data_IF_326846888247
#
_entry.id   IF_326846888247
#
_cell.length_a   1.000
_cell.length_b   1.000
_cell.length_c   1.000
_cell.angle_alpha   90.00
_cell.angle_beta   90.00
_cell.angle_gamma   90.00
#
_symmetry.space_group_name_H-M   'P 1'
#
loop_
_entity.id
_entity.type
_entity.pdbx_description
1 polymer ?
#
# COMPACT_ATOMS: atom_id res chain seq x y z
N UNK A 1 6.07 -62.77 5.63
CA UNK A 1 7.18 -63.32 6.93
C UNK A 1 7.56 -61.80 6.90
N UNK A 2 6.94 -61.33 8.48
CA UNK A 2 7.94 -61.53 9.90
C UNK A 2 8.88 -61.00 10.05
N UNK A 3 9.07 -59.83 10.89
CA UNK A 3 9.28 -59.52 12.01
C UNK A 3 10.36 -59.09 12.82
N UNK A 4 10.73 -58.41 13.06
CA UNK A 4 10.24 -57.91 15.07
C UNK A 4 10.91 -56.56 15.19
N UNK A 5 10.55 -55.75 16.58
CA UNK A 5 10.22 -55.47 17.16
C UNK A 5 10.23 -53.94 18.34
N UNK A 6 9.51 -53.44 18.56
CA UNK A 6 9.17 -53.35 20.25
C UNK A 6 10.24 -52.75 21.33
N UNK A 7 9.64 -51.43 21.80
CA UNK A 7 8.95 -51.21 23.06
C UNK A 7 8.59 -50.17 23.65
N UNK A 8 7.50 -49.79 23.42
CA UNK A 8 7.02 -49.06 24.86
C UNK A 8 7.71 -47.77 25.31
N UNK A 9 6.33 -47.02 26.62
CA UNK A 9 5.37 -46.71 26.59
C UNK A 9 4.84 -45.31 26.84
N UNK A 10 3.57 -44.15 26.64
CA UNK A 10 2.72 -44.75 27.97
C UNK A 10 1.36 -43.75 27.02
N UNK A 11 0.68 -44.63 27.03
CA UNK A 11 -1.13 -43.80 26.78
C UNK A 11 -1.74 -42.56 27.36
N UNK A 12 -2.45 -42.05 26.95
CA UNK A 12 -3.97 -41.84 26.04
C UNK A 12 -4.91 -42.13 26.40
N UNK A 13 -6.18 -41.05 26.46
CA UNK A 13 -7.03 -40.61 26.43
C UNK A 13 -8.75 -41.18 27.72
N UNK A 14 -8.94 -39.79 27.83
CA UNK A 14 -10.02 -39.39 27.39
C UNK A 14 -11.51 -39.78 27.53
N UNK A 15 -12.92 -39.25 28.17
CA UNK A 15 -14.53 -39.13 27.88
C UNK A 15 -14.74 -39.76 29.02
N UNK A 16 -16.11 -38.88 29.58
CA UNK A 16 -17.41 -38.88 29.44
C UNK A 16 -18.58 -38.81 30.58
N UNK A 17 -19.19 -38.50 31.07
CA UNK A 17 -20.55 -38.45 31.59
C UNK A 17 -20.82 -39.59 32.11
N UNK A 18 -21.68 -39.04 33.23
CA UNK A 18 -22.86 -40.19 33.75
C UNK A 18 -23.51 -39.60 35.29
N UNK A 19 -24.57 -39.55 34.86
CA UNK A 19 -25.77 -39.08 36.13
C UNK A 19 -26.14 -39.48 37.17
N UNK A 20 -25.97 -39.86 38.11
CA UNK A 20 -26.94 -40.62 38.96
C UNK A 20 -27.74 -40.10 40.53
N UNK A 21 -28.76 -39.21 40.85
CA UNK A 21 -29.20 -39.19 42.13
C UNK A 21 -30.19 -40.45 42.74
N UNK A 22 -29.61 -40.94 43.79
CA UNK A 22 -31.07 -41.65 44.75
C UNK A 22 -30.25 -41.28 45.83
N UNK A 23 -31.11 -40.56 47.20
CA UNK A 23 -32.02 -40.57 48.35
C UNK A 23 -32.24 -41.39 49.45
N UNK A 24 -32.14 -40.62 50.62
CA UNK A 24 -32.78 -41.48 51.69
C UNK A 24 -32.15 -42.69 52.50
N UNK A 25 -31.83 -42.71 54.05
CA UNK A 25 -32.47 -43.13 54.49
C UNK A 25 -32.67 -42.62 56.33
N UNK A 26 -33.58 -42.24 57.07
CA UNK A 26 -33.94 -42.10 58.33
C UNK A 26 -33.51 -43.08 59.33
N UNK A 27 -33.80 -42.91 60.69
CA UNK A 27 -33.30 -43.91 61.54
C UNK A 27 -32.88 -43.31 62.90
N UNK A 28 -34.24 -43.24 63.77
CA UNK A 28 -33.62 -42.97 65.04
C UNK A 28 -33.07 -44.13 66.16
N UNK A 29 -32.77 -43.48 67.22
CA UNK A 29 -32.82 -44.29 68.37
C UNK A 29 -32.78 -43.12 69.30
N UNK A 30 -34.04 -43.19 70.41
CA UNK A 30 -34.46 -42.54 71.72
C UNK A 30 -33.32 -42.76 72.46
N UNK A 31 -33.11 -42.15 73.60
CA UNK A 31 -32.59 -42.46 74.65
C UNK A 31 -32.92 -40.77 75.33
N UNK A 32 -33.12 -41.34 76.58
CA UNK A 32 -33.78 -40.16 77.32
C UNK A 32 -33.14 -39.54 78.94
N UNK A 33 -33.76 -38.34 79.51
CA UNK A 33 -34.07 -37.60 80.67
C UNK A 33 -32.92 -37.67 81.33
N UNK A 34 -33.32 -36.02 81.86
CA UNK A 34 -32.43 -35.75 83.64
C UNK A 34 -31.32 -34.96 83.03
N UNK A 35 -31.01 -33.50 83.76
CA UNK A 35 -31.78 -32.72 84.48
C UNK A 35 -31.36 -31.20 84.80
N UNK A 36 -32.13 -30.16 84.75
CA UNK A 36 -32.10 -29.21 85.14
C UNK A 36 -30.83 -27.93 84.63
N UNK A 37 -30.35 -26.91 84.55
CA UNK A 37 -30.64 -25.61 85.10
C UNK A 37 -31.31 -24.08 84.47
N UNK A 38 -32.06 -23.49 84.73
CA UNK A 38 -32.32 -22.06 84.67
C UNK A 38 -30.95 -21.21 85.10
N UNK A 39 -30.94 -20.39 84.37
CA UNK A 39 -30.34 -19.10 84.88
C UNK A 39 -29.79 -18.67 83.73
N UNK A 40 -29.91 -17.05 83.70
CA UNK A 40 -29.35 -15.85 83.27
C UNK A 40 -29.73 -15.08 81.84
N UNK A 41 -30.75 -14.15 82.18
CA UNK A 41 -30.75 -12.65 80.31
C UNK A 41 -29.57 -12.41 80.09
N UNK A 42 -29.42 -11.98 79.29
CA UNK A 42 -28.01 -10.70 79.03
C UNK A 42 -28.89 -10.50 77.85
N UNK A 43 -29.49 -9.28 77.53
CA UNK A 43 -29.65 -8.26 76.45
C UNK A 43 -28.71 -8.42 75.53
N UNK A 44 -27.90 -9.00 73.99
CA UNK A 44 -26.84 -9.17 73.30
C UNK A 44 -27.21 -7.92 72.41
N UNK A 45 -26.35 -6.66 72.55
CA UNK A 45 -26.54 -5.45 72.23
C UNK A 45 -26.29 -5.65 70.85
N UNK A 46 -27.31 -5.25 69.81
CA UNK A 46 -27.42 -4.83 68.68
C UNK A 46 -26.49 -3.43 68.14
N UNK A 47 -24.98 -3.91 67.80
CA UNK A 47 -23.96 -3.39 67.57
C UNK A 47 -24.01 -3.33 66.03
N UNK A 48 -24.53 -2.08 65.41
CA UNK A 48 -25.33 -1.58 64.15
C UNK A 48 -23.61 -1.89 63.22
N UNK A 49 -23.66 -2.78 62.25
CA UNK A 49 -22.63 -2.96 61.56
C UNK A 49 -23.41 -2.04 60.35
N UNK A 50 -23.88 -1.30 60.59
CA UNK A 50 -24.21 0.32 60.10
C UNK A 50 -23.06 0.99 58.92
N UNK A 51 -21.96 0.90 59.97
CA UNK A 51 -20.47 1.70 59.12
C UNK A 51 -20.09 0.82 58.13
N UNK A 52 -20.21 -0.75 58.05
CA UNK A 52 -19.50 -1.46 57.04
C UNK A 52 -20.39 -2.02 55.97
N UNK A 53 -21.64 -1.76 56.28
CA UNK A 53 -22.66 -1.71 55.28
C UNK A 53 -22.99 -0.74 54.74
N UNK A 54 -22.88 0.63 54.54
CA UNK A 54 -22.48 2.35 54.46
C UNK A 54 -21.10 2.16 53.19
N UNK A 55 -20.41 1.66 54.07
CA UNK A 55 -18.81 1.55 53.17
C UNK A 55 -18.87 0.28 51.68
N UNK A 56 -19.86 -1.07 52.09
CA UNK A 56 -20.08 -1.45 50.95
C UNK A 56 -21.20 -0.92 50.46
N UNK A 57 -21.58 -0.23 50.41
CA UNK A 57 -23.08 0.46 49.22
C UNK A 57 -22.17 1.91 48.52
N UNK A 58 -21.31 2.49 49.28
CA UNK A 58 -20.61 3.32 48.94
C UNK A 58 -19.39 2.82 47.67
N UNK A 59 -18.64 2.16 48.13
CA UNK A 59 -17.83 1.09 46.91
C UNK A 59 -18.54 0.33 46.00
N UNK A 60 -19.96 -0.06 45.84
CA UNK A 60 -20.11 -0.42 45.01
C UNK A 60 -21.37 0.90 44.20
N UNK A 61 -21.61 2.01 44.97
CA UNK A 61 -21.99 2.35 44.13
C UNK A 61 -21.10 3.74 43.34
N UNK A 62 -19.55 3.74 43.96
CA UNK A 62 -18.49 4.12 42.90
C UNK A 62 -18.10 3.08 42.00
N UNK A 63 -18.26 1.79 42.25
CA UNK A 63 -17.66 0.59 41.11
C UNK A 63 -18.98 1.10 39.90
N UNK A 64 -20.28 1.22 40.49
CA UNK A 64 -21.98 1.30 39.20
C UNK A 64 -21.58 3.06 38.74
N UNK A 65 -20.87 3.71 38.78
CA UNK A 65 -20.44 4.78 38.73
C UNK A 65 -19.57 4.38 37.67
N UNK A 66 -18.28 4.36 38.24
CA UNK A 66 -17.03 3.81 37.27
C UNK A 66 -17.86 3.21 35.57
N UNK A 67 -18.53 2.58 36.17
CA UNK A 67 -18.85 1.15 35.15
C UNK A 67 -19.73 1.83 34.26
N UNK A 68 -20.65 2.24 34.82
CA UNK A 68 -21.78 3.26 34.39
C UNK A 68 -20.92 4.51 33.06
N UNK A 69 -19.90 5.27 33.59
CA UNK A 69 -19.08 6.23 32.95
C UNK A 69 -18.25 5.49 32.03
N UNK A 70 -17.42 4.30 32.18
CA UNK A 70 -17.02 3.13 31.31
C UNK A 70 -17.86 2.66 30.51
N UNK A 71 -19.20 2.60 30.29
CA UNK A 71 -20.23 2.20 29.28
C UNK A 71 -20.61 3.71 28.52
N UNK A 72 -20.75 4.54 29.25
CA UNK A 72 -21.40 6.26 28.40
C UNK A 72 -19.98 6.14 27.79
N UNK A 73 -18.97 6.41 28.27
CA UNK A 73 -17.75 6.80 27.17
C UNK A 73 -17.22 5.12 26.39
N UNK A 74 -17.80 4.24 26.17
CA UNK A 74 -17.79 3.69 24.80
C UNK A 74 -17.55 4.58 23.33
N UNK A 75 -16.91 4.41 23.11
CA UNK A 75 -16.18 5.23 21.58
C UNK A 75 -16.11 4.24 20.38
N UNK A 76 -15.83 4.49 19.95
CA UNK A 76 -15.81 3.74 18.44
C UNK A 76 -14.46 3.48 18.09
N UNK A 77 -14.45 2.57 17.36
CA UNK A 77 -13.01 2.02 16.26
C UNK A 77 -12.70 3.28 14.90
N UNK A 78 -11.70 3.06 15.28
CA UNK A 78 -10.91 3.73 13.97
C UNK A 78 -9.95 3.40 13.25
N UNK A 79 -10.11 2.69 11.88
CA UNK A 79 -9.16 1.43 11.25
C UNK A 79 -8.83 2.61 10.28
N UNK A 80 -7.67 2.75 9.93
CA UNK A 80 -6.91 3.13 9.21
C UNK A 80 -5.95 2.79 8.33
N UNK A 81 -5.97 2.42 6.91
CA UNK A 81 -5.45 1.68 6.45
C UNK A 81 -4.60 2.50 5.35
N UNK A 82 -3.51 2.59 5.49
CA UNK A 82 -2.74 3.77 4.69
C UNK A 82 -1.90 2.79 3.35
N UNK A 83 -1.46 3.57 1.98
CA UNK A 83 -0.33 3.02 1.30
C UNK A 83 0.54 4.28 0.58
N UNK A 84 1.58 3.85 0.95
CA UNK A 84 1.95 3.38 1.68
C UNK A 84 2.26 2.95 2.88
N UNK A 85 2.06 1.79 3.78
CA UNK A 85 2.64 1.65 5.24
C UNK A 85 3.57 2.88 5.96
N UNK A 86 3.70 2.57 7.35
CA UNK A 86 4.55 3.95 7.57
C UNK A 86 4.39 5.19 7.79
N UNK A 87 3.01 5.56 7.66
CA UNK A 87 2.44 7.07 7.78
C UNK A 87 1.83 7.35 9.01
N UNK A 88 2.08 8.26 9.71
CA UNK A 88 1.89 9.05 10.73
C UNK A 88 0.38 9.34 10.71
N UNK A 89 -0.44 9.12 11.85
CA UNK A 89 -2.03 9.12 12.19
C UNK A 89 -1.48 10.21 13.39
N UNK A 90 -2.50 10.98 13.19
CA UNK A 90 -2.64 12.23 13.53
C UNK A 90 -4.05 12.41 13.84
N UNK A 91 -4.50 12.64 15.44
CA UNK A 91 -5.88 13.05 15.82
C UNK A 91 -5.78 14.29 16.83
N UNK A 92 -6.73 15.06 15.90
CA UNK A 92 -6.73 16.71 16.79
C UNK A 92 -5.10 17.38 17.01
N UNK A 93 -4.31 17.15 16.18
CA UNK A 93 -2.92 17.81 16.51
C UNK A 93 -2.13 16.42 17.19
N UNK A 94 -2.17 15.51 17.99
CA UNK A 94 -1.54 14.95 18.37
C UNK A 94 -0.95 13.13 17.57
N UNK A 95 0.24 12.83 17.05
CA UNK A 95 0.85 11.94 16.61
C UNK A 95 -0.10 10.56 17.35
N UNK A 96 -1.39 9.89 17.22
CA UNK A 96 -1.35 8.53 17.70
C UNK A 96 -0.90 7.08 17.31
N UNK A 97 -0.27 7.18 16.33
CA UNK A 97 0.42 6.21 15.94
C UNK A 97 1.10 6.28 14.74
N UNK A 98 1.44 5.31 14.46
CA UNK A 98 2.10 4.94 12.25
C UNK A 98 1.53 3.15 11.96
N UNK A 99 0.41 3.32 10.48
CA UNK A 99 0.29 2.52 9.65
C UNK A 99 1.18 1.40 9.97
N UNK A 100 1.18 0.14 10.71
CA UNK A 100 2.56 -0.62 10.57
C UNK A 100 1.80 -2.08 9.74
N UNK A 101 2.17 -2.23 8.90
CA UNK A 101 1.46 -3.01 7.52
C UNK A 101 0.45 -2.85 7.10
N UNK A 102 0.22 -1.42 6.67
CA UNK A 102 -0.55 -0.01 6.10
C UNK A 102 -1.69 -0.20 6.98
N UNK A 103 -1.77 -0.67 8.14
CA UNK A 103 -3.04 -0.75 8.86
C UNK A 103 -2.59 0.00 10.38
N UNK A 104 -3.25 0.76 10.68
CA UNK A 104 -3.48 1.03 12.44
C UNK A 104 -5.26 1.12 12.69
N UNK A 105 -5.31 0.32 14.08
CA UNK A 105 -6.56 0.50 14.65
C UNK A 105 -6.53 1.10 16.22
N UNK A 106 -7.74 1.85 15.99
CA UNK A 106 -7.72 2.72 16.82
C UNK A 106 -8.63 2.86 18.02
N UNK A 107 -9.12 2.73 19.32
CA UNK A 107 -10.07 3.18 20.10
C UNK A 107 -9.93 4.73 20.76
N UNK A 108 -11.54 5.43 19.77
CA UNK A 108 -11.66 6.63 19.66
C UNK A 108 -12.92 7.07 20.33
N UNK A 109 -12.61 7.95 21.41
CA UNK A 109 -13.90 8.40 22.10
C UNK A 109 -14.98 8.80 20.91
N UNK A 110 -15.82 8.89 21.22
CA UNK A 110 -17.15 9.73 20.87
C UNK A 110 -17.16 10.90 20.09
N UNK A 111 -17.88 10.91 18.89
CA UNK A 111 -17.57 12.84 18.53
C UNK A 111 -16.76 13.06 17.00
N UNK A 112 -16.93 13.81 16.84
CA UNK A 112 -16.09 14.86 15.55
C UNK A 112 -14.40 15.22 16.15
N UNK A 113 -13.36 14.04 15.37
CA UNK A 113 -11.93 13.98 15.16
C UNK A 113 -11.60 15.03 14.45
N UNK A 114 -10.41 15.09 14.26
CA UNK A 114 -9.63 15.86 13.10
C UNK A 114 -7.98 14.83 12.70
N UNK A 115 -8.79 14.07 11.57
CA UNK A 115 -7.67 12.99 11.66
C UNK A 115 -6.55 14.08 10.32
N UNK A 116 -5.80 13.44 11.06
CA UNK A 116 -4.59 13.86 9.80
C UNK A 116 -3.21 13.13 9.48
N UNK A 117 -2.91 12.89 8.22
CA UNK A 117 -2.32 11.96 7.19
C UNK A 117 -0.66 12.48 7.15
N UNK A 118 -0.13 11.62 7.79
CA UNK A 118 1.37 12.97 7.28
C UNK A 118 2.94 11.56 7.06
N UNK A 119 3.74 11.75 5.92
CA UNK A 119 4.90 10.96 6.18
C UNK A 119 5.70 12.16 4.83
N UNK A 120 7.23 12.19 5.52
CA UNK A 120 7.51 12.72 4.94
C UNK A 120 7.90 12.21 3.38
N UNK A 121 8.31 13.50 2.50
CA UNK A 121 7.78 12.86 0.82
C UNK A 121 6.07 12.76 0.28
N UNK A 122 5.46 13.39 1.21
CA UNK A 122 3.98 12.84 0.97
C UNK A 122 2.96 13.64 1.24
N UNK A 123 2.16 14.54 0.45
CA UNK A 123 0.96 15.43 0.57
C UNK A 123 0.93 15.06 1.69
N UNK A 124 0.29 15.91 2.87
CA UNK A 124 -0.67 15.88 3.97
C UNK A 124 -1.97 15.50 3.42
N UNK A 125 -2.74 15.37 4.45
CA UNK A 125 -4.06 14.45 4.18
C UNK A 125 -4.78 15.20 5.43
N UNK A 126 -5.91 15.64 5.50
CA UNK A 126 -6.60 15.91 6.69
C UNK A 126 -8.08 15.89 6.10
N UNK A 127 -9.16 15.03 7.42
CA UNK A 127 -10.41 14.41 6.97
C UNK A 127 -11.19 15.07 8.33
N UNK A 128 -12.24 15.28 8.42
CA UNK A 128 -12.72 15.12 10.18
C UNK A 128 -13.67 13.70 9.63
N UNK A 129 -13.58 13.18 11.01
CA UNK A 129 -14.35 11.74 10.99
C UNK A 129 -15.37 12.03 12.10
N UNK A 130 -16.45 11.42 11.97
CA UNK A 130 -17.35 11.44 13.12
C UNK A 130 -18.11 10.19 13.69
N UNK A 131 -16.86 9.70 15.13
CA UNK A 131 -17.26 8.74 15.72
C UNK A 131 -18.43 8.08 16.67
N UNK A 132 -18.97 7.12 16.21
CA UNK A 132 -20.07 6.61 17.16
C UNK A 132 -19.91 5.25 17.90
N UNK A 133 -21.12 5.77 19.17
CA UNK A 133 -20.58 4.30 20.01
C UNK A 133 -20.81 3.18 19.17
N UNK A 134 -19.63 2.34 19.21
CA UNK A 134 -19.82 0.90 18.77
C UNK A 134 -18.92 1.10 17.21
N UNK A 135 -19.14 2.02 16.81
CA UNK A 135 -18.89 2.15 15.34
C UNK A 135 -17.55 1.61 15.21
N UNK A 136 -17.26 0.82 13.84
CA UNK A 136 -16.21 0.87 13.18
C UNK A 136 -16.07 2.05 11.66
N UNK A 137 -15.03 2.89 11.90
CA UNK A 137 -14.77 4.11 10.55
C UNK A 137 -13.68 3.23 10.33
N UNK A 138 -13.75 3.11 8.60
CA UNK A 138 -12.40 2.65 7.77
C UNK A 138 -12.38 3.12 6.46
N UNK A 139 -11.05 4.01 7.37
CA UNK A 139 -10.51 5.11 6.67
C UNK A 139 -9.27 4.51 5.85
N UNK A 140 -9.44 4.42 4.31
CA UNK A 140 -7.86 3.37 3.08
C UNK A 140 -7.89 4.98 2.30
N UNK A 141 -6.25 4.89 2.93
CA UNK A 141 -5.93 6.67 2.03
C UNK A 141 -4.56 6.15 1.67
N UNK A 142 -4.48 6.62 0.29
CA UNK A 142 -3.57 6.70 -0.44
C UNK A 142 -2.69 7.47 -0.77
N UNK A 143 -1.30 7.43 -0.62
CA UNK A 143 -0.81 8.68 -0.02
C UNK A 143 -0.04 9.12 -1.13
N UNK A 144 -0.53 10.68 -1.72
CA UNK A 144 0.49 11.23 -2.96
C UNK A 144 1.89 11.69 -2.46
N UNK A 145 2.40 11.51 -3.61
CA UNK A 145 4.10 12.40 -3.59
C UNK A 145 4.03 13.04 -4.60
N UNK A 146 4.73 14.11 -3.47
CA UNK A 146 4.94 15.47 -4.60
C UNK A 146 4.96 15.52 -6.23
N UNK A 147 6.27 14.52 -6.45
CA UNK A 147 7.10 14.44 -7.39
C UNK A 147 6.28 13.43 -8.47
N UNK A 148 5.67 12.26 -7.93
CA UNK A 148 5.23 10.64 -8.34
C UNK A 148 3.69 10.13 -7.98
N UNK A 149 3.40 10.01 -9.14
CA UNK A 149 2.04 9.56 -9.34
C UNK A 149 2.26 8.45 -8.82
N UNK A 150 0.97 7.46 -7.85
CA UNK A 150 0.14 6.73 -7.73
C UNK A 150 -0.09 5.80 -8.64
N UNK A 151 0.48 4.65 -8.94
CA UNK A 151 -0.30 3.49 -10.11
C UNK A 151 -0.86 2.30 -8.99
N UNK A 152 -1.73 2.33 -9.26
CA UNK A 152 -2.60 1.11 -8.53
C UNK A 152 -2.62 -0.25 -9.44
N UNK A 153 -1.61 -1.21 -8.37
CA UNK A 153 -1.55 -2.56 -8.87
C UNK A 153 -2.97 -3.34 -9.73
N UNK A 154 -2.27 -4.81 -9.79
CA UNK A 154 -3.67 -5.32 -10.18
C UNK A 154 -3.01 -6.00 -11.97
N UNK A 155 -4.27 -6.41 -12.39
CA UNK A 155 -3.96 -7.08 -13.93
C UNK A 155 -4.25 -6.47 -15.27
N UNK A 156 -3.51 -6.57 -15.70
CA UNK A 156 -3.80 -5.70 -17.08
C UNK A 156 -3.26 -6.52 -18.75
N UNK A 157 -3.69 -6.40 -19.60
CA UNK A 157 -3.31 -6.77 -21.42
C UNK A 157 -2.25 -5.79 -21.31
N UNK A 158 -1.04 -6.21 -21.49
CA UNK A 158 -0.20 -5.84 -22.01
C UNK A 158 0.04 -6.32 -23.57
N UNK A 159 0.64 -5.28 -24.51
CA UNK A 159 0.72 -5.09 -25.95
C UNK A 159 -0.24 -4.76 -26.89
N UNK A 160 -0.29 -5.24 -28.07
CA UNK A 160 -1.05 -4.51 -29.24
C UNK A 160 -1.46 -5.47 -30.07
N UNK A 161 -2.82 -6.18 -30.34
CA UNK A 161 -2.94 -7.50 -31.31
C UNK A 161 -3.10 -7.32 -33.07
N UNK A 162 -2.91 -5.93 -33.08
CA UNK A 162 -2.74 -4.76 -34.46
C UNK A 162 -1.58 -4.50 -34.65
N UNK A 163 -0.33 -4.33 -33.15
CA UNK A 163 0.69 -3.85 -33.47
C UNK A 163 1.98 -4.15 -34.17
N UNK A 164 3.16 -3.82 -33.68
CA UNK A 164 4.42 -5.00 -34.32
C UNK A 164 4.22 -6.09 -34.34
N UNK A 165 5.35 -7.28 -34.66
CA UNK A 165 5.93 -8.19 -34.13
C UNK A 165 5.98 -8.25 -32.65
N UNK A 166 6.99 -7.55 -31.91
CA UNK A 166 7.54 -7.18 -30.84
C UNK A 166 6.25 -6.88 -29.99
N UNK A 167 5.25 -6.04 -30.17
CA UNK A 167 3.79 -5.88 -29.50
C UNK A 167 2.85 -7.03 -29.41
N UNK A 168 3.24 -8.47 -30.15
CA UNK A 168 3.02 -9.58 -29.88
C UNK A 168 3.09 -10.70 -29.09
N UNK A 169 2.60 -11.26 -28.18
CA UNK A 169 0.77 -11.52 -28.35
C UNK A 169 0.44 -10.48 -27.43
N UNK A 170 -0.65 -10.02 -27.23
CA UNK A 170 -1.51 -9.15 -26.25
C UNK A 170 -1.14 -10.39 -24.84
N UNK A 171 -0.93 -10.23 -24.07
CA UNK A 171 -1.00 -11.00 -22.91
C UNK A 171 -1.12 -10.49 -21.26
N UNK A 172 -1.86 -11.23 -20.14
CA UNK A 172 -2.36 -10.80 -19.05
C UNK A 172 -0.78 -10.73 -18.23
N UNK A 173 -1.00 -9.23 -17.82
CA UNK A 173 0.52 -8.92 -17.09
C UNK A 173 -0.58 -8.57 -15.71
N UNK A 174 0.19 -9.04 -14.30
CA UNK A 174 -0.09 -8.32 -13.05
C UNK A 174 0.87 -7.76 -12.48
N UNK A 175 0.64 -6.51 -12.13
CA UNK A 175 1.65 -5.41 -11.21
C UNK A 175 1.52 -5.60 -9.90
N UNK A 176 2.48 -5.10 -8.43
CA UNK A 176 2.17 -4.77 -7.67
C UNK A 176 1.75 -3.45 -7.73
N UNK A 177 1.28 -2.43 -6.71
CA UNK A 177 1.26 -1.14 -7.06
C UNK A 177 2.82 -0.23 -6.94
N UNK A 178 2.76 0.36 -7.48
CA UNK A 178 4.21 1.29 -7.56
C UNK A 178 3.94 2.97 -7.88
N UNK A 179 4.83 4.00 -7.57
CA UNK A 179 5.28 5.09 -7.68
C UNK A 179 6.08 5.61 -9.10
N UNK A 180 5.15 6.34 -9.93
CA UNK A 180 6.04 6.66 -11.21
C UNK A 180 6.40 8.25 -11.13
N UNK A 181 7.50 8.48 -11.66
CA UNK A 181 7.45 10.12 -11.66
C UNK A 181 6.63 10.50 -12.57
N UNK A 182 6.38 11.93 -12.53
CA UNK A 182 5.18 12.76 -13.27
C UNK A 182 5.53 12.90 -14.77
N UNK A 183 6.74 13.06 -14.62
CA UNK A 183 7.47 13.91 -15.91
C UNK A 183 8.77 12.86 -15.82
N UNK A 184 9.53 13.35 -17.01
CA UNK A 184 10.47 12.75 -16.91
C UNK A 184 12.01 13.64 -16.51
N UNK A 185 13.23 13.28 -15.73
CA UNK A 185 14.10 13.60 -15.53
C UNK A 185 14.39 14.82 -16.29
N UNK A 186 14.50 15.81 -15.35
CA UNK A 186 15.13 16.81 -15.76
C UNK A 186 16.67 17.09 -15.97
N UNK A 187 17.15 18.02 -16.72
CA UNK A 187 18.75 18.46 -17.04
C UNK A 187 19.46 19.18 -15.93
N UNK A 188 18.09 19.63 -14.95
CA UNK A 188 18.58 20.39 -13.95
C UNK A 188 18.78 19.49 -12.47
N UNK A 189 17.96 18.89 -12.59
CA UNK A 189 17.84 17.59 -11.12
C UNK A 189 19.27 16.58 -11.46
N UNK A 190 19.42 16.42 -12.94
CA UNK A 190 20.43 15.55 -13.18
C UNK A 190 21.96 16.37 -12.85
N UNK A 191 22.26 17.29 -13.41
CA UNK A 191 23.20 18.24 -12.94
C UNK A 191 23.28 18.36 -11.36
N UNK A 192 22.19 18.16 -10.88
CA UNK A 192 22.23 18.23 -9.28
C UNK A 192 22.76 16.97 -8.59
N UNK A 193 23.04 15.75 -9.51
CA UNK A 193 23.42 14.67 -9.40
C UNK A 193 24.97 14.62 -9.95
N UNK A 194 25.31 14.68 -10.99
CA UNK A 194 26.68 15.20 -11.87
C UNK A 194 26.99 16.31 -12.31
N UNK A 195 27.49 17.20 -11.63
CA UNK A 195 27.95 18.64 -12.08
C UNK A 195 28.62 18.14 -13.12
N UNK A 196 29.56 17.49 -13.73
CA UNK A 196 30.25 17.03 -14.79
C UNK A 196 29.29 16.56 -15.94
N UNK A 197 28.04 16.46 -15.85
CA UNK A 197 27.30 16.82 -17.32
C UNK A 197 27.13 17.74 -17.96
N UNK A 198 27.43 18.00 -19.54
CA UNK A 198 27.37 19.06 -19.90
C UNK A 198 26.14 18.88 -21.33
N UNK A 199 25.03 19.97 -21.37
CA UNK A 199 24.32 19.61 -22.30
C UNK A 199 24.13 21.16 -22.76
N UNK A 200 23.51 21.85 -23.40
CA UNK A 200 22.97 22.69 -24.02
C UNK A 200 21.63 23.30 -23.53
N UNK A 201 20.94 21.83 -22.90
CA UNK A 201 19.34 21.88 -22.79
C UNK A 201 18.98 22.73 -21.78
N UNK A 202 17.67 23.46 -21.42
CA UNK A 202 17.34 24.27 -20.44
C UNK A 202 17.24 23.26 -19.29
N UNK A 203 17.19 23.40 -18.45
CA UNK A 203 17.28 22.72 -16.97
C UNK A 203 16.12 22.17 -16.64
N UNK A 204 15.24 22.54 -17.27
CA UNK A 204 13.30 21.89 -17.18
C UNK A 204 13.06 21.32 -18.34
N UNK A 205 14.30 20.99 -19.69
CA UNK A 205 13.80 19.94 -20.24
C UNK A 205 14.38 18.53 -19.75
N UNK A 206 13.85 17.44 -20.44
CA UNK A 206 14.24 16.10 -20.12
C UNK A 206 16.05 16.00 -20.29
N UNK A 207 16.71 15.20 -19.77
CA UNK A 207 17.93 14.73 -19.40
C UNK A 207 18.32 13.65 -20.30
N UNK A 208 19.05 13.93 -21.86
CA UNK A 208 18.98 13.50 -22.61
C UNK A 208 20.44 12.80 -22.72
N UNK A 209 21.26 12.43 -24.22
CA UNK A 209 22.78 11.72 -24.44
C UNK A 209 23.27 11.21 -22.88
N UNK A 210 22.37 10.56 -22.22
CA UNK A 210 23.16 9.37 -21.44
C UNK A 210 22.87 7.99 -21.74
N UNK A 211 23.75 7.03 -21.02
CA UNK A 211 23.43 5.82 -21.17
C UNK A 211 22.40 5.33 -20.61
N UNK A 212 21.84 3.96 -20.50
CA UNK A 212 20.91 3.41 -19.50
C UNK A 212 21.27 3.43 -18.14
N UNK A 213 22.75 2.76 -18.19
CA UNK A 213 23.82 2.73 -17.13
C UNK A 213 23.71 3.98 -15.79
N UNK A 214 24.04 5.45 -16.72
CA UNK A 214 23.93 6.36 -16.17
C UNK A 214 22.29 6.62 -15.34
N UNK A 215 21.43 6.61 -16.39
CA UNK A 215 19.77 6.70 -15.55
C UNK A 215 19.32 5.83 -14.98
N UNK A 216 20.16 4.65 -14.75
CA UNK A 216 19.71 3.94 -13.42
C UNK A 216 20.63 4.61 -12.16
N UNK A 217 21.76 4.67 -12.28
CA UNK A 217 22.38 4.84 -11.19
C UNK A 217 21.61 6.68 -10.62
N UNK A 218 21.81 7.20 -11.41
CA UNK A 218 20.66 8.22 -11.07
C UNK A 218 19.53 7.94 -10.40
N UNK A 219 18.17 6.77 -11.02
CA UNK A 219 17.13 6.84 -10.12
C UNK A 219 18.16 5.90 -8.69
N UNK A 220 19.13 5.03 -8.58
CA UNK A 220 19.31 4.32 -7.40
C UNK A 220 19.61 5.46 -6.25
N UNK A 221 20.47 6.97 -7.00
CA UNK A 221 21.39 7.48 -6.06
C UNK A 221 20.19 8.40 -4.92
N UNK A 222 18.92 8.45 -6.00
CA UNK A 222 17.59 9.25 -5.08
C UNK A 222 17.18 8.44 -4.75
N UNK A 223 17.02 6.93 -4.56
CA UNK A 223 16.58 5.83 -4.22
C UNK A 223 15.32 5.54 -4.59
N UNK A 224 15.06 5.40 -5.94
CA UNK A 224 14.36 4.54 -6.93
C UNK A 224 15.07 3.73 -7.85
N UNK A 225 14.34 3.64 -8.88
CA UNK A 225 14.45 2.74 -9.83
C UNK A 225 14.29 3.30 -11.51
N UNK A 226 14.38 2.49 -11.98
CA UNK A 226 13.95 2.66 -13.72
C UNK A 226 12.44 1.71 -13.26
N UNK A 227 12.01 2.26 -14.37
CA UNK A 227 10.27 1.54 -14.13
C UNK A 227 10.70 0.03 -15.41
N UNK A 228 10.10 -1.24 -14.79
CA UNK A 228 10.07 -2.18 -16.37
C UNK A 228 8.66 -1.92 -17.03
N UNK A 229 9.23 -2.24 -17.92
CA UNK A 229 8.64 -2.26 -19.65
C UNK A 229 7.07 -2.19 -18.95
N UNK A 230 6.74 -3.16 -18.76
CA UNK A 230 5.21 -3.46 -18.27
C UNK A 230 4.81 -2.47 -17.13
N UNK A 231 5.52 -2.01 -16.07
CA UNK A 231 5.13 -0.82 -15.30
C UNK A 231 4.57 0.38 -16.37
N UNK A 232 5.78 0.92 -17.74
CA UNK A 232 5.42 1.81 -17.95
C UNK A 232 4.72 2.07 -19.17
N UNK A 233 4.25 0.69 -19.56
CA UNK A 233 2.86 0.43 -20.26
C UNK A 233 1.53 0.93 -19.39
N UNK A 234 1.37 0.08 -18.62
CA UNK A 234 0.48 0.53 -17.66
C UNK A 234 0.46 1.31 -17.06
N UNK A 235 1.19 2.14 -16.72
CA UNK A 235 1.23 4.03 -16.65
C UNK A 235 0.54 4.47 -17.95
N UNK A 236 1.15 4.53 -18.80
CA UNK A 236 1.04 5.10 -20.50
C UNK A 236 -0.62 4.63 -20.60
N UNK A 237 -1.26 3.66 -20.56
CA UNK A 237 -2.13 3.15 -21.21
C UNK A 237 -3.20 3.51 -20.18
N UNK A 238 -3.23 3.49 -19.08
CA UNK A 238 -4.08 3.72 -17.96
C UNK A 238 -5.27 2.59 -17.49
N UNK A 239 -6.10 2.78 -16.88
CA UNK A 239 -7.34 1.53 -16.47
C UNK A 239 -8.20 1.51 -17.55
N UNK A 240 -8.13 2.67 -18.77
CA UNK A 240 -9.59 2.33 -19.47
C UNK A 240 -8.42 1.53 -21.18
N UNK A 241 -7.00 1.03 -21.00
CA UNK A 241 -5.89 0.32 -22.39
C UNK A 241 -5.74 1.66 -23.11
N UNK A 242 -5.67 2.87 -22.64
CA UNK A 242 -5.31 3.83 -23.96
C UNK A 242 -4.67 3.47 -25.08
N UNK A 243 -3.88 4.55 -26.86
CA UNK A 243 -3.61 3.65 -27.24
C UNK A 243 -2.54 4.47 -27.23
N UNK A 244 -2.62 6.25 -26.24
CA UNK A 244 -1.65 7.06 -26.50
C UNK A 244 -1.53 7.19 -24.95
N UNK A 245 -0.90 8.10 -24.61
CA UNK A 245 -0.82 8.86 -22.65
C UNK A 245 -1.98 9.71 -22.38
N UNK A 246 -2.42 10.29 -23.91
CA UNK A 246 -3.36 11.38 -23.45
C UNK A 246 -5.14 10.75 -24.14
N UNK A 247 -5.04 9.23 -24.79
CA UNK A 247 -6.43 8.86 -25.16
C UNK A 247 -6.04 8.16 -26.40
N UNK A 248 -7.08 7.56 -27.34
CA UNK A 248 -6.74 6.66 -28.56
C UNK A 248 -6.83 7.18 -30.11
N UNK A 249 -6.72 8.78 -29.93
CA UNK A 249 -6.54 9.02 -31.30
C UNK A 249 -5.49 10.06 -31.22
N UNK A 250 -4.20 9.60 -31.89
CA UNK A 250 -3.04 10.13 -32.54
C UNK A 250 -3.46 12.37 -32.48
N UNK A 251 -2.37 12.84 -31.41
CA UNK A 251 -2.55 14.25 -31.97
C UNK A 251 -0.84 14.91 -31.56
N UNK A 252 -0.42 14.73 -32.88
CA UNK A 252 1.17 15.43 -33.12
C UNK A 252 1.29 16.42 -31.61
N UNK A 253 0.28 17.43 -31.25
CA UNK A 253 0.66 18.74 -30.14
C UNK A 253 -0.17 18.06 -29.18
N UNK A 254 -0.73 17.08 -28.56
CA UNK A 254 -1.47 16.79 -27.18
C UNK A 254 0.12 15.74 -27.04
N UNK A 255 1.63 15.10 -27.38
CA UNK A 255 2.31 14.56 -26.95
C UNK A 255 3.27 14.72 -28.02
N UNK A 256 3.77 15.96 -28.48
CA UNK A 256 5.09 16.66 -28.88
C UNK A 256 5.77 15.62 -30.29
N UNK A 257 5.08 14.98 -30.85
CA UNK A 257 5.20 13.27 -31.64
C UNK A 257 5.36 14.18 -32.85
N UNK A 258 6.17 14.41 -33.44
CA UNK A 258 6.27 15.04 -35.27
C UNK A 258 7.54 15.94 -35.31
N UNK A 259 8.04 15.93 -36.46
CA UNK A 259 9.19 16.86 -36.43
C UNK A 259 8.38 17.61 -36.70
N UNK A 260 7.58 18.34 -37.49
CA UNK A 260 6.90 19.74 -37.62
C UNK A 260 7.06 20.61 -36.66
N UNK A 261 6.93 19.94 -35.19
CA UNK A 261 6.99 20.90 -33.85
C UNK A 261 8.13 21.47 -33.33
N UNK A 262 8.89 21.36 -34.07
CA UNK A 262 10.80 21.69 -33.39
C UNK A 262 11.60 20.80 -33.94
N UNK A 263 12.79 21.28 -33.56
CA UNK A 263 13.90 20.33 -33.44
C UNK A 263 13.84 20.47 -32.02
N UNK A 264 14.00 18.96 -31.26
CA UNK A 264 14.68 18.55 -30.02
C UNK A 264 13.39 18.19 -28.86
N UNK A 265 13.56 18.11 -27.73
CA UNK A 265 12.61 17.99 -26.74
C UNK A 265 12.31 19.59 -26.06
N UNK A 266 11.10 19.59 -25.31
CA UNK A 266 10.88 20.77 -24.90
C UNK A 266 10.78 20.70 -23.72
N UNK A 267 10.65 21.75 -22.49
CA UNK A 267 10.32 21.66 -20.70
C UNK A 267 9.71 20.42 -20.62
N UNK A 268 9.90 19.67 -19.40
CA UNK A 268 8.85 18.53 -19.24
C UNK A 268 7.55 19.52 -18.37
N UNK A 269 5.97 17.94 -18.51
CA UNK A 269 5.16 18.99 -18.42
C UNK A 269 4.40 20.04 -19.10
N UNK A 270 4.71 19.62 -20.52
CA UNK A 270 4.64 20.91 -21.48
C UNK A 270 3.33 20.66 -21.81
N UNK A 271 3.02 19.06 -21.87
CA UNK A 271 1.97 18.30 -22.83
C UNK A 271 1.01 17.89 -21.83
N UNK A 272 -0.22 17.19 -22.25
CA UNK A 272 -1.52 17.24 -21.92
C UNK A 272 -1.27 15.74 -20.88
N UNK A 273 -1.95 15.92 -20.00
CA UNK A 273 -1.79 15.20 -19.03
C UNK A 273 -2.80 13.78 -19.11
N UNK A 274 -1.44 13.09 -18.97
CA UNK A 274 -2.09 11.15 -18.99
C UNK A 274 -2.74 10.88 -17.87
N UNK A 275 -3.08 9.24 -17.87
CA UNK A 275 -3.84 9.15 -16.42
C UNK A 275 -3.13 9.10 -15.28
N UNK A 276 -3.73 9.35 -14.32
CA UNK A 276 -3.15 9.53 -12.95
C UNK A 276 -2.01 10.62 -12.59
N UNK A 277 -2.04 12.08 -13.47
CA UNK A 277 -1.22 13.39 -13.38
C UNK A 277 0.15 13.14 -13.93
N UNK A 278 0.43 11.75 -14.69
CA UNK A 278 1.92 11.63 -15.39
C UNK A 278 1.55 12.54 -16.91
N UNK A 279 2.81 12.86 -17.02
CA UNK A 279 2.88 13.97 -17.81
C UNK A 279 3.75 13.71 -19.42
N UNK A 280 3.57 14.00 -20.42
CA UNK A 280 4.85 13.62 -21.46
C UNK A 280 5.00 12.15 -21.62
N UNK A 281 4.23 10.85 -21.53
CA UNK A 281 4.44 9.86 -21.86
C UNK A 281 4.01 9.08 -23.13
N UNK A 282 4.25 10.32 -23.73
CA UNK A 282 4.32 10.30 -25.73
C UNK A 282 4.93 11.12 -26.24
N UNK A 283 5.77 10.60 -26.93
CA UNK A 283 6.21 11.64 -27.30
C UNK A 283 7.21 12.56 -26.09
N UNK A 284 7.68 13.92 -26.98
CA UNK A 284 9.47 14.40 -26.08
C UNK A 284 10.33 13.48 -26.49
N UNK A 285 10.55 12.47 -25.04
CA UNK A 285 11.74 11.99 -25.50
C UNK A 285 11.38 10.56 -25.16
N UNK A 286 11.88 9.28 -25.79
CA UNK A 286 12.15 7.60 -25.38
C UNK A 286 12.55 7.83 -24.06
N UNK A 287 12.27 7.03 -23.16
CA UNK A 287 12.40 6.90 -21.78
C UNK A 287 12.54 4.85 -21.65
N UNK A 288 13.95 4.97 -21.08
CA UNK A 288 14.49 4.14 -20.76
C UNK A 288 13.59 3.45 -19.43
N UNK A 289 13.81 2.00 -19.72
CA UNK A 289 13.27 0.75 -19.08
C UNK A 289 14.03 0.00 -18.75
N UNK A 290 13.55 -0.52 -17.23
CA UNK A 290 14.86 -1.58 -16.95
C UNK A 290 15.59 -2.99 -17.45
N UNK A 291 14.14 -3.47 -18.37
CA UNK A 291 14.51 -4.67 -19.00
C UNK A 291 15.34 -4.82 -19.86
N UNK A 292 15.60 -6.22 -20.20
CA UNK A 292 16.50 -6.15 -21.25
C UNK A 292 15.19 -6.55 -22.25
N UNK A 293 15.52 -5.84 -23.54
CA UNK A 293 14.90 -6.12 -24.86
C UNK A 293 15.07 -7.41 -25.34
N UNK A 294 13.81 -8.39 -25.37
CA UNK A 294 13.51 -9.04 -26.18
C UNK A 294 12.33 -9.05 -27.23
N UNK A 295 12.66 -9.63 -28.67
CA UNK A 295 11.90 -9.08 -29.35
C UNK A 295 10.60 -9.47 -29.28
N UNK A 296 11.38 -11.32 -28.93
CA UNK A 296 9.45 -12.33 -28.80
C UNK A 296 9.32 -12.23 -27.18
N UNK A 297 9.54 -11.97 -26.27
CA UNK A 297 10.03 -11.87 -25.03
C UNK A 297 8.33 -11.86 -24.40
N UNK A 298 7.44 -11.10 -24.90
CA UNK A 298 5.66 -11.49 -24.98
C UNK A 298 5.09 -12.95 -24.54
N UNK A 299 5.65 -13.96 -25.55
CA UNK A 299 5.36 -15.40 -25.58
C UNK A 299 5.76 -15.77 -24.58
N UNK A 300 6.62 -15.71 -23.88
CA UNK A 300 7.44 -16.43 -22.72
C UNK A 300 6.64 -15.55 -21.23
N UNK A 301 6.36 -14.15 -21.59
CA UNK A 301 6.35 -13.10 -20.45
C UNK A 301 5.62 -14.02 -19.30
N UNK A 302 6.52 -13.74 -17.50
CA UNK A 302 5.39 -14.47 -16.61
C UNK A 302 4.70 -13.17 -16.45
N UNK A 303 3.74 -14.10 -15.58
CA UNK A 303 2.47 -12.86 -15.36
C UNK A 303 2.48 -12.08 -14.52
N UNK A 304 3.19 -12.59 -13.17
CA UNK A 304 3.48 -11.31 -12.22
C UNK A 304 4.66 -10.85 -12.39
N UNK A 305 4.70 -9.41 -12.37
CA UNK A 305 5.95 -8.24 -12.62
C UNK A 305 7.02 -8.82 -13.36
N UNK A 306 6.59 -8.89 -14.47
CA UNK A 306 7.54 -9.29 -15.37
C UNK A 306 8.72 -8.49 -15.30
N UNK A 307 9.99 -8.71 -15.40
CA UNK A 307 11.16 -8.06 -15.76
C UNK A 307 12.29 -7.86 -16.76
N UNK A 308 11.44 -8.64 -18.12
CA UNK A 308 12.00 -8.83 -19.02
C UNK A 308 13.24 -10.01 -19.41
N UNK A 309 13.58 -10.62 -20.13
CA UNK A 309 14.63 -11.81 -20.06
C UNK A 309 15.80 -10.96 -19.40
N UNK A 310 16.32 -12.42 -18.55
CA UNK A 310 17.88 -12.34 -17.59
C UNK A 310 18.58 -11.67 -18.70
N UNK A 311 18.57 -11.70 -19.51
CA UNK A 311 20.20 -11.02 -20.43
C UNK A 311 19.44 -10.76 -21.94
N UNK A 312 20.89 -9.61 -22.14
CA UNK A 312 20.20 -9.45 -23.72
C UNK A 312 20.89 -7.96 -24.58
N UNK A 313 21.43 -7.97 -24.62
CA UNK A 313 22.42 -6.61 -25.86
C UNK A 313 21.70 -5.35 -25.71
N UNK A 314 20.48 -4.59 -25.56
CA UNK A 314 20.00 -3.62 -25.73
C UNK A 314 18.72 -3.58 -24.50
N UNK A 315 18.38 -2.72 -23.70
CA UNK A 315 17.31 -2.12 -23.29
C UNK A 315 16.26 -1.56 -23.50
N UNK A 316 14.90 -2.08 -22.81
CA UNK A 316 13.62 -1.84 -23.62
C UNK A 316 14.05 0.28 -23.27
N UNK A 317 13.46 0.46 -24.16
CA UNK A 317 13.06 2.03 -24.51
C UNK A 317 11.43 2.27 -24.85
N UNK A 318 10.68 3.48 -24.17
CA UNK A 318 8.99 3.58 -24.46
C UNK A 318 8.57 5.40 -24.67
N UNK A 319 7.13 5.31 -25.40
CA UNK A 319 7.03 6.35 -25.34
C UNK A 319 7.15 7.53 -26.79
N UNK A 320 8.03 7.00 -27.53
CA UNK A 320 8.47 7.73 -28.55
C UNK A 320 8.97 8.71 -28.13
N UNK A 321 9.79 9.60 -29.70
CA UNK A 321 10.67 11.02 -28.77
C UNK A 321 9.53 12.33 -30.02
N UNK A 322 10.18 13.44 -30.16
CA UNK A 322 9.64 14.26 -30.57
C UNK A 322 9.77 14.47 -32.21
N UNK A 323 10.46 13.27 -32.82
CA UNK A 323 10.20 13.79 -34.15
C UNK A 323 9.84 12.36 -34.44
N UNK A 324 9.12 11.55 -33.60
CA UNK A 324 7.93 10.28 -33.76
C UNK A 324 7.20 10.49 -34.35
N UNK A 325 6.42 9.33 -35.03
CA UNK A 325 5.10 9.09 -35.63
C UNK A 325 4.29 9.27 -34.75
N UNK A 326 2.63 8.06 -35.18
CA UNK A 326 1.73 7.64 -34.40
C UNK A 326 2.37 6.34 -34.09
N UNK A 327 2.79 5.26 -35.01
CA UNK A 327 2.98 4.26 -34.72
C UNK A 327 3.75 4.11 -33.99
N UNK A 328 5.08 5.60 -33.73
CA UNK A 328 6.42 5.20 -32.54
C UNK A 328 6.07 5.94 -31.22
N UNK A 329 4.96 6.48 -31.65
CA UNK A 329 4.47 7.06 -30.27
C UNK A 329 3.37 6.12 -29.43
N UNK A 330 3.09 5.41 -29.63
CA UNK A 330 2.01 4.41 -29.15
C UNK A 330 2.36 4.03 -27.75
N UNK A 331 1.84 3.33 -26.69
CA UNK A 331 1.98 2.83 -25.48
C UNK A 331 2.54 1.58 -25.40
N UNK A 332 2.40 1.09 -26.78
CA UNK A 332 2.64 -0.58 -26.63
C UNK A 332 3.47 -0.74 -27.30
N UNK A 333 4.71 0.62 -28.41
CA UNK A 333 5.39 0.46 -29.34
C UNK A 333 6.83 0.60 -27.84
N UNK A 334 7.37 -0.40 -28.97
CA UNK A 334 8.49 -1.02 -27.76
C UNK A 334 9.87 -1.41 -28.60
N UNK A 335 10.38 -0.35 -29.09
CA UNK A 335 11.86 -0.53 -29.46
C UNK A 335 13.18 -0.68 -28.39
N UNK A 336 13.99 -1.64 -28.37
CA UNK A 336 15.57 -1.53 -27.65
C UNK A 336 16.69 -0.68 -28.39
N UNK A 337 17.37 -0.27 -27.23
CA UNK A 337 18.52 0.43 -27.60
C UNK A 337 19.59 -0.43 -26.76
N UNK A 338 20.48 0.04 -27.72
CA UNK A 338 22.31 -0.61 -26.90
C UNK A 338 22.69 -0.01 -25.31
N UNK A 339 22.58 -0.60 -24.50
CA UNK A 339 22.50 -0.32 -22.90
C UNK A 339 23.53 1.06 -22.56
N UNK A 340 24.98 0.65 -23.56
CA UNK A 340 26.18 2.18 -23.40
C UNK A 340 25.50 3.26 -24.56
N UNK A 341 24.78 2.80 -25.48
CA UNK A 341 24.17 4.02 -26.34
C UNK A 341 24.11 5.37 -25.95
N UNK A 342 24.59 6.53 -25.83
CA UNK A 342 24.04 7.93 -25.42
C UNK A 342 23.38 8.63 -26.79
N UNK A 343 21.95 8.93 -26.58
CA UNK A 343 21.31 9.24 -27.70
C UNK A 343 20.23 10.36 -27.19
N UNK A 344 20.73 11.69 -28.28
CA UNK A 344 20.06 12.87 -27.87
C UNK A 344 18.57 12.65 -27.56
N UNK A 345 17.97 11.63 -28.27
CA UNK A 345 16.46 11.33 -28.15
C UNK A 345 15.95 10.64 -26.91
N UNK A 346 16.91 10.07 -26.18
CA UNK A 346 16.66 9.32 -24.84
C UNK A 346 16.64 9.69 -23.91
N UNK A 347 15.76 9.65 -22.81
CA UNK A 347 16.04 10.06 -21.48
C UNK A 347 15.50 9.19 -20.31
N UNK A 348 14.49 9.41 -19.58
CA UNK A 348 14.16 8.25 -18.55
C UNK A 348 13.33 8.94 -17.62
N UNK A 349 12.89 8.45 -16.30
CA UNK A 349 11.73 8.80 -15.37
C UNK A 349 12.18 7.52 -14.48
N UNK A 350 12.10 7.66 -13.52
CA UNK A 350 12.27 7.21 -12.49
C UNK A 350 10.55 6.63 -11.86
N UNK A 351 10.78 4.73 -11.16
CA UNK A 351 9.81 4.37 -10.46
C UNK A 351 10.46 3.98 -9.19
N UNK A 352 9.38 4.14 -8.03
CA UNK A 352 9.74 3.48 -6.93
C UNK A 352 8.64 2.65 -6.14
N UNK A 353 8.90 1.28 -5.05
CA UNK A 353 7.95 0.67 -4.97
C UNK A 353 7.55 1.15 -3.55
N UNK A 354 6.59 1.02 -3.09
CA UNK A 354 5.58 1.11 -1.81
C UNK A 354 6.19 1.27 -0.05
N UNK A 355 7.45 0.62 -0.51
CA UNK A 355 7.86 0.33 0.72
C UNK A 355 7.35 1.35 2.30
#
# INVERSE_FOLDING_TARGET
>A
MLGKGADRTHCIEVLCCGEQASTYRFGRTEGDVTSQDESAILPGRRSTNSALWTMVLVVALIAAIAYALFVLDAGGTLRVRTTPPGVNVVIDGSTVGVTSDSVLVLEVARGTVKLGLHKQGFERVQSEETIRRGEVIEVEQVMQRFEMSFIGGGAFEMGDRNGAFSEKPVHTVELDPYYLDRTEVTVGAFRGYDPGYRSVQDDRQPVTDISWTEAEAYCRSVGKRLPSEAEWERACRGARGAQYGYGDRYDIAAGRSGQSLGAGPVAVGSYATGHGGLLDLTGNVWEWCSDWYGRDYYKTSPRRNPTGPATGDRRAIRGGAWFSNAAFSKCTHRPGNIRSKRDPSIGFRCAQDLN
#
